data_IF_788875638094
#
_entry.id   IF_788875638094
#
_cell.length_a   1.000
_cell.length_b   1.000
_cell.length_c   1.000
_cell.angle_alpha   90.00
_cell.angle_beta   90.00
_cell.angle_gamma   90.00
#
_symmetry.space_group_name_H-M   'P 1'
#
loop_
_entity.id
_entity.type
_entity.pdbx_description
1 polymer ?
#
# COMPACT_ATOMS: atom_id res chain seq x y z
N UNK A 1 6.30 5.86 17.21
CA UNK A 1 6.58 4.90 16.67
C UNK A 1 4.88 4.62 16.47
N UNK A 2 4.29 4.25 15.78
CA UNK A 2 2.13 4.25 15.65
C UNK A 2 2.17 2.68 15.69
N UNK A 3 1.59 2.13 16.47
CA UNK A 3 1.23 0.13 16.57
C UNK A 3 -0.20 0.12 15.76
N UNK A 4 -0.04 -0.97 15.11
CA UNK A 4 -1.26 -0.80 13.98
C UNK A 4 -1.47 -2.70 14.66
N UNK A 5 -2.30 -2.59 15.19
CA UNK A 5 -2.85 -3.87 15.35
C UNK A 5 -3.73 -4.96 14.57
N UNK A 6 -3.25 -6.20 14.04
CA UNK A 6 -3.51 -6.66 13.01
C UNK A 6 -3.97 -8.36 13.49
N UNK A 7 -3.91 -8.26 14.90
CA UNK A 7 -4.53 -9.73 15.56
C UNK A 7 -3.79 -10.55 15.71
N UNK A 8 -2.11 -10.63 15.47
CA UNK A 8 -1.35 -11.79 15.57
C UNK A 8 0.02 -10.82 15.96
N UNK A 9 1.34 -11.69 16.69
CA UNK A 9 2.15 -10.95 16.67
C UNK A 9 3.13 -11.10 16.31
N UNK A 10 3.40 -12.35 15.61
CA UNK A 10 4.47 -12.65 14.93
C UNK A 10 4.53 -12.45 12.85
N UNK A 11 5.28 -11.90 12.47
CA UNK A 11 4.95 -11.75 11.27
C UNK A 11 5.95 -12.52 10.35
N UNK A 12 5.10 -13.56 9.75
CA UNK A 12 5.58 -14.86 8.61
C UNK A 12 5.49 -14.58 7.72
N UNK A 13 5.28 -13.77 6.96
CA UNK A 13 4.96 -13.79 5.11
C UNK A 13 4.36 -11.92 4.99
N UNK A 14 5.38 -11.65 3.79
CA UNK A 14 4.65 -10.27 3.51
C UNK A 14 4.59 -10.12 1.53
N UNK A 15 3.97 -10.68 1.05
CA UNK A 15 3.54 -10.06 -0.10
C UNK A 15 3.52 -8.69 -0.87
N UNK A 16 4.76 -8.11 -1.11
CA UNK A 16 4.87 -7.12 -1.95
C UNK A 16 4.69 -6.85 -3.23
N UNK A 17 3.94 -5.59 -3.63
CA UNK A 17 3.16 -5.36 -4.86
C UNK A 17 3.42 -4.04 -5.38
N UNK A 18 4.15 -3.55 -6.74
CA UNK A 18 4.73 -2.08 -6.94
C UNK A 18 4.03 -1.69 -8.47
N UNK A 19 4.10 -0.93 -8.74
CA UNK A 19 4.50 -0.11 -10.08
C UNK A 19 3.54 -1.11 -11.21
N UNK A 20 1.89 -0.51 -10.81
CA UNK A 20 1.08 -1.69 -11.35
C UNK A 20 0.26 -0.89 -12.55
N UNK A 21 0.72 0.90 -11.86
CA UNK A 21 0.19 1.84 -12.80
C UNK A 21 -1.14 1.31 -13.67
N UNK A 22 -2.08 1.75 -12.65
CA UNK A 22 -3.84 1.04 -13.64
C UNK A 22 -4.03 2.31 -13.99
N UNK A 23 -4.27 2.41 -15.64
CA UNK A 23 -4.26 3.33 -16.62
C UNK A 23 -6.38 3.61 -16.71
N UNK A 24 -6.64 4.67 -17.16
CA UNK A 24 -8.13 5.24 -17.36
C UNK A 24 -8.62 4.38 -18.14
N UNK A 25 -8.55 3.87 -19.51
CA UNK A 25 -9.15 3.36 -20.05
C UNK A 25 -8.60 2.09 -21.12
N UNK A 26 -7.93 1.84 -20.55
CA UNK A 26 -6.74 0.42 -21.43
C UNK A 26 -6.40 -0.84 -20.48
N UNK A 27 -6.39 -1.50 -20.96
CA UNK A 27 -6.12 -2.87 -20.37
C UNK A 27 -6.46 -3.31 -18.88
N UNK A 28 -8.27 -3.44 -18.70
CA UNK A 28 -8.67 -3.33 -17.44
C UNK A 28 -8.98 -4.82 -17.28
N UNK A 29 -9.76 -5.19 -18.50
CA UNK A 29 -9.36 -6.47 -18.29
C UNK A 29 -8.37 -7.42 -18.48
N UNK A 30 -7.01 -6.99 -18.92
CA UNK A 30 -5.92 -7.79 -18.73
C UNK A 30 -5.63 -7.71 -16.70
N UNK A 31 -5.53 -6.03 -16.73
CA UNK A 31 -5.47 -6.35 -15.28
C UNK A 31 -6.35 -6.99 -14.10
N UNK A 32 -7.72 -7.14 -14.29
CA UNK A 32 -8.51 -8.20 -13.88
C UNK A 32 -8.04 -9.75 -13.87
N UNK A 33 -8.06 -10.10 -14.78
CA UNK A 33 -7.13 -11.39 -15.49
C UNK A 33 -5.75 -11.62 -14.30
N UNK A 34 -4.64 -10.50 -14.83
CA UNK A 34 -3.62 -11.08 -13.69
C UNK A 34 -3.48 -10.87 -12.07
N UNK A 35 -4.78 -10.41 -11.80
CA UNK A 35 -4.85 -9.69 -9.95
C UNK A 35 -5.62 -10.82 -9.46
N UNK A 36 -6.30 -11.84 -10.63
CA UNK A 36 -7.10 -13.29 -10.01
C UNK A 36 -5.95 -14.29 -10.31
N UNK A 37 -5.08 -14.13 -11.04
CA UNK A 37 -4.30 -15.33 -10.61
C UNK A 37 -3.17 -14.75 -9.40
N UNK A 38 -2.98 -13.38 -9.22
CA UNK A 38 -2.04 -13.11 -8.20
C UNK A 38 -3.14 -13.28 -6.63
N UNK A 39 -4.35 -13.07 -6.51
CA UNK A 39 -5.37 -13.23 -5.28
C UNK A 39 -5.22 -14.78 -5.68
N UNK A 40 -4.91 -15.39 -6.04
CA UNK A 40 -5.18 -17.36 -6.04
C UNK A 40 -4.00 -17.69 -5.18
N UNK A 41 -2.44 -17.18 -5.91
CA UNK A 41 -1.13 -17.47 -5.65
C UNK A 41 -1.33 -17.17 -4.34
N UNK A 42 -1.25 -15.62 -3.60
CA UNK A 42 -1.64 -15.10 -2.47
C UNK A 42 -1.69 -16.34 -1.58
N UNK A 43 -3.43 -16.12 -1.84
CA UNK A 43 -4.42 -17.50 -0.92
C UNK A 43 -3.37 -18.56 -0.44
N UNK A 44 -3.27 -18.92 -1.82
CA UNK A 44 -2.11 -20.12 -1.47
C UNK A 44 -0.81 -20.22 -0.59
N UNK A 45 -0.43 -19.22 -0.80
CA UNK A 45 1.08 -18.36 -0.17
C UNK A 45 0.79 -18.45 1.13
N UNK A 46 -0.40 -17.87 1.59
CA UNK A 46 -0.40 -17.23 3.20
C UNK A 46 -1.45 -18.92 3.79
N UNK A 47 -1.67 -19.37 2.89
CA UNK A 47 -2.75 -20.61 3.84
C UNK A 47 -2.00 -21.00 5.27
N UNK A 48 -2.59 -20.90 6.70
CA UNK A 48 -2.03 -20.53 7.85
C UNK A 48 -0.53 -20.62 8.43
N UNK A 49 -0.78 -19.11 7.43
CA UNK A 49 0.58 -17.86 8.23
C UNK A 49 0.22 -16.78 8.35
N UNK A 50 0.85 -15.98 9.35
CA UNK A 50 0.30 -14.51 9.45
C UNK A 50 1.25 -13.75 8.88
N UNK A 51 0.01 -13.39 7.93
CA UNK A 51 0.49 -12.66 6.65
C UNK A 51 0.09 -11.10 6.32
N UNK A 52 1.01 -10.49 5.99
CA UNK A 52 0.66 -8.94 5.35
C UNK A 52 0.75 -8.85 3.74
N UNK A 53 -0.06 -7.85 2.72
CA UNK A 53 0.37 -6.90 1.55
C UNK A 53 0.67 -6.02 1.99
N UNK A 54 1.88 -5.29 1.11
CA UNK A 54 2.36 -3.97 1.26
C UNK A 54 1.89 -3.80 -0.56
N UNK A 55 1.56 -2.49 -0.78
CA UNK A 55 1.47 -1.90 -2.10
C UNK A 55 2.73 -0.82 -1.97
N UNK A 56 3.12 -0.70 -2.67
CA UNK A 56 4.88 0.42 -2.43
C UNK A 56 4.43 1.50 -3.80
N UNK A 57 3.80 1.92 -3.99
CA UNK A 57 3.36 3.15 -4.44
C UNK A 57 3.03 2.66 -6.18
N UNK A 58 3.28 3.81 -6.82
CA UNK A 58 2.54 3.93 -8.33
C UNK A 58 1.15 3.06 -8.45
N UNK A 59 0.24 3.05 -7.98
CA UNK A 59 -1.11 2.16 -8.16
C UNK A 59 -1.63 2.43 -9.38
N UNK A 60 -1.66 4.15 -9.45
CA UNK A 60 -2.27 4.92 -10.64
C UNK A 60 -1.23 5.15 -11.82
N UNK A 61 -1.69 5.57 -12.88
CA UNK A 61 -0.75 5.67 -13.88
C UNK A 61 -1.02 7.25 -14.13
N UNK A 62 -2.48 7.71 -13.77
CA UNK A 62 -2.73 9.12 -13.72
C UNK A 62 -2.53 9.66 -12.67
N UNK A 63 -2.02 10.66 -12.36
CA UNK A 63 -2.21 11.91 -11.19
C UNK A 63 -3.20 12.93 -11.24
N UNK A 64 -3.82 13.44 -12.36
CA UNK A 64 -4.77 14.55 -12.36
C UNK A 64 -6.35 13.83 -12.71
N UNK A 65 -6.16 13.19 -14.24
CA UNK A 65 -7.23 13.06 -14.69
C UNK A 65 -7.86 11.49 -13.98
N UNK A 66 -8.92 11.16 -13.23
CA UNK A 66 -8.99 9.57 -12.81
C UNK A 66 -10.23 9.58 -13.79
N UNK A 67 -10.38 8.53 -14.60
CA UNK A 67 -12.06 8.03 -15.01
C UNK A 67 -12.64 7.35 -13.83
N UNK A 68 -13.82 7.03 -14.10
CA UNK A 68 -14.36 6.43 -12.78
C UNK A 68 -13.75 4.77 -13.06
N UNK A 69 -14.03 4.76 -14.22
CA UNK A 69 -13.35 2.89 -14.19
C UNK A 69 -11.96 2.34 -13.57
N UNK A 70 -10.85 3.90 -13.61
CA UNK A 70 -10.16 3.52 -13.17
C UNK A 70 -10.00 3.41 -11.39
N UNK A 71 -10.53 4.44 -10.87
CA UNK A 71 -11.48 4.29 -9.00
C UNK A 71 -11.91 3.38 -9.01
N UNK A 72 -12.72 2.23 -9.74
CA UNK A 72 -13.41 1.36 -9.63
C UNK A 72 -12.33 0.11 -9.25
N UNK A 73 -11.55 -0.07 -10.93
CA UNK A 73 -9.99 -0.86 -10.44
C UNK A 73 -9.77 -0.83 -9.45
N UNK A 74 -9.19 0.18 -8.85
CA UNK A 74 -8.16 0.40 -7.59
C UNK A 74 -8.77 0.21 -6.40
N UNK A 75 -10.46 0.46 -6.27
CA UNK A 75 -11.13 0.07 -5.16
C UNK A 75 -11.81 -1.41 -5.19
N UNK A 76 -11.26 -2.15 -6.64
CA UNK A 76 -12.14 -3.49 -6.47
C UNK A 76 -10.54 -4.71 -5.98
N UNK A 77 -9.11 -3.98 -6.34
CA UNK A 77 -7.97 -4.65 -5.99
C UNK A 77 -7.75 -4.44 -4.74
N UNK A 78 -7.67 -3.46 -3.87
CA UNK A 78 -7.55 -2.64 -2.38
C UNK A 78 -8.69 -4.39 -1.94
N UNK A 79 -10.15 -3.93 -1.95
CA UNK A 79 -11.16 -4.38 -1.41
C UNK A 79 -10.87 -6.35 -1.71
N UNK A 80 -10.65 -6.48 -2.76
CA UNK A 80 -9.68 -7.97 -2.79
C UNK A 80 -8.85 -8.44 -1.88
N UNK A 81 -7.36 -7.47 -1.84
CA UNK A 81 -6.21 -7.89 -1.07
C UNK A 81 -6.40 -7.94 0.08
N UNK A 82 -7.38 -6.81 0.48
CA UNK A 82 -7.37 -6.50 1.72
C UNK A 82 -8.85 -7.78 2.55
N UNK A 83 -9.33 -8.32 2.11
CA UNK A 83 -9.95 -9.56 2.62
C UNK A 83 -8.76 -11.17 2.41
N UNK A 84 -7.70 -10.75 1.93
CA UNK A 84 -6.53 -11.84 1.96
C UNK A 84 -6.00 -11.67 3.17
N UNK A 85 -5.58 -10.45 3.26
CA UNK A 85 -4.59 -10.17 4.96
C UNK A 85 -4.58 -8.41 5.02
N UNK A 86 -4.29 -8.05 5.74
CA UNK A 86 -3.85 -6.68 6.48
C UNK A 86 -2.91 -6.13 5.19
N UNK A 87 -3.67 -5.17 4.73
CA UNK A 87 -3.28 -3.99 3.39
C UNK A 87 -2.45 -2.82 3.75
N UNK A 88 -1.37 -3.02 3.60
CA UNK A 88 -0.23 -1.69 3.78
C UNK A 88 -0.29 -0.68 2.37
N UNK A 89 -0.49 0.30 2.26
CA UNK A 89 -0.71 0.74 0.94
C UNK A 89 0.41 2.23 1.67
N UNK A 90 1.35 2.33 0.54
CA UNK A 90 2.60 3.81 0.27
C UNK A 90 1.98 4.39 -1.09
N UNK A 91 1.52 5.52 -1.44
CA UNK A 91 1.59 6.02 -2.82
C UNK A 91 2.88 6.37 -3.65
N UNK A 92 2.89 6.11 -4.51
CA UNK A 92 4.11 6.63 -5.21
C UNK A 92 4.08 7.77 -6.01
N UNK A 93 5.35 8.74 -6.95
CA UNK A 93 5.09 9.72 -7.52
C UNK A 93 4.14 10.06 -8.78
N UNK A 94 3.59 8.90 -8.85
CA UNK A 94 2.32 8.70 -9.88
C UNK A 94 1.20 9.01 -9.46
N UNK A 95 1.07 8.85 -8.33
CA UNK A 95 -0.25 8.80 -7.44
C UNK A 95 -0.46 10.19 -6.93
N UNK A 96 0.60 10.99 -6.91
CA UNK A 96 0.53 11.99 -6.34
C UNK A 96 1.28 13.18 -7.67
N UNK A 97 0.50 14.62 -6.93
CA UNK A 97 0.90 15.32 -7.80
C UNK A 97 1.69 16.28 -7.27
N UNK A 98 3.23 15.54 -7.11
CA UNK A 98 4.54 16.26 -6.40
C UNK A 98 4.63 18.02 -6.68
N UNK A 99 4.46 18.24 -7.83
CA UNK A 99 4.72 19.81 -7.60
C UNK A 99 3.67 20.80 -7.09
N UNK A 100 2.63 20.07 -6.68
CA UNK A 100 1.82 20.93 -5.48
C UNK A 100 1.26 19.63 -4.56
N UNK A 101 2.18 19.78 -3.25
CA UNK A 101 1.89 18.78 -2.29
C UNK A 101 0.65 19.01 -1.52
N UNK A 102 0.21 19.86 -1.82
CA UNK A 102 -1.03 20.58 -1.08
C UNK A 102 -2.48 19.70 -1.39
N UNK A 103 -2.40 19.44 -2.49
CA UNK A 103 -3.40 18.80 -3.65
C UNK A 103 -3.53 17.63 -2.93
N UNK A 104 -5.03 16.91 -3.17
CA UNK A 104 -5.37 15.80 -3.12
C UNK A 104 -4.33 14.55 -3.85
N UNK A 105 -3.78 13.59 -2.82
CA UNK A 105 -3.19 12.34 -3.71
C UNK A 105 -4.43 11.49 -4.29
N UNK A 106 -4.43 10.75 -5.63
CA UNK A 106 -5.44 10.05 -6.22
C UNK A 106 -6.08 8.69 -4.38
N UNK A 107 -4.79 8.41 -3.93
CA UNK A 107 -5.14 7.29 -3.16
C UNK A 107 -6.06 7.55 -1.69
N UNK A 108 -5.93 8.70 -1.32
CA UNK A 108 -6.72 9.24 -0.42
C UNK A 108 -7.73 9.41 -0.17
N UNK A 109 -8.90 9.80 -1.42
CA UNK A 109 -10.12 9.52 -1.63
C UNK A 109 -11.10 8.54 -1.76
N UNK A 110 -9.92 7.26 -2.30
CA UNK A 110 -10.06 5.73 -2.24
C UNK A 110 -10.83 5.09 -0.86
N UNK A 111 -9.47 5.55 -0.34
CA UNK A 111 -9.33 4.55 0.48
C UNK A 111 -10.31 5.05 2.15
N UNK A 112 -10.40 6.24 1.90
CA UNK A 112 -11.30 7.21 2.64
C UNK A 112 -12.81 6.21 2.50
N UNK A 113 -13.22 6.20 1.00
CA UNK A 113 -14.20 5.74 0.62
C UNK A 113 -14.45 4.13 1.09
N UNK A 114 -13.75 3.46 0.90
CA UNK A 114 -13.49 2.35 1.14
C UNK A 114 -13.90 1.82 2.75
N UNK A 115 -13.45 2.65 3.25
CA UNK A 115 -13.72 2.88 5.44
C UNK A 115 -13.19 1.36 5.13
N UNK A 116 -12.26 0.86 4.78
CA UNK A 116 -11.65 -0.56 5.55
C UNK A 116 -10.99 -0.47 6.04
N UNK A 117 -10.78 -1.15 7.84
CA UNK A 117 -9.96 -1.30 9.07
C UNK A 117 -8.99 -2.35 8.56
N UNK A 118 -8.84 -2.62 7.62
CA UNK A 118 -7.86 -3.68 7.56
C UNK A 118 -6.98 -2.89 5.85
N UNK A 119 -6.93 -1.99 5.88
CA UNK A 119 -6.06 -1.28 4.74
C UNK A 119 -5.83 0.18 5.77
N UNK A 120 -4.20 -0.16 5.69
CA UNK A 120 -3.56 1.11 6.01
C UNK A 120 -2.71 1.73 5.07
N UNK A 121 -3.64 3.29 5.05
CA UNK A 121 -2.94 3.94 4.27
C UNK A 121 -1.66 4.94 4.86
N UNK A 122 -0.19 4.23 4.38
CA UNK A 122 0.80 5.81 5.13
C UNK A 122 1.54 6.66 4.21
N UNK A 123 0.82 7.11 4.53
CA UNK A 123 1.04 8.78 3.55
C UNK A 123 1.92 9.29 3.92
N UNK A 124 2.54 9.23 5.76
CA UNK A 124 3.46 10.21 6.11
C UNK A 124 4.77 9.47 7.08
N UNK A 125 5.92 9.96 6.35
CA UNK A 125 6.91 9.19 6.67
C UNK A 125 7.35 8.94 8.45
N UNK A 126 7.60 7.59 9.13
CA UNK A 126 7.68 7.27 10.24
C UNK A 126 7.70 6.28 10.12
N UNK A 127 7.79 5.60 11.60
CA UNK A 127 7.98 4.18 11.76
C UNK A 127 6.93 3.80 12.49
N UNK A 128 5.99 2.33 11.77
CA UNK A 128 5.17 1.85 11.87
C UNK A 128 4.97 0.56 12.32
N UNK A 129 4.88 -0.06 13.53
CA UNK A 129 5.30 -1.36 13.96
C UNK A 129 4.02 -1.99 14.13
N UNK A 130 4.41 -3.21 13.42
CA UNK A 130 3.11 -4.48 13.13
C UNK A 130 3.65 -5.20 13.44
N UNK A 131 3.02 -6.16 14.37
CA UNK A 131 3.29 -7.76 15.00
C UNK A 131 4.53 -7.10 15.49
N UNK A 132 5.83 -8.20 15.47
CA UNK A 132 7.37 -8.19 15.71
C UNK A 132 8.05 -7.48 14.71
N UNK A 133 7.63 -6.21 13.85
CA UNK A 133 8.01 -5.82 12.49
C UNK A 133 7.64 -4.68 12.48
N UNK A 134 9.56 -4.21 12.37
CA UNK A 134 9.02 -2.22 12.06
C UNK A 134 9.31 -1.76 10.79
N UNK A 135 7.76 -1.15 10.45
CA UNK A 135 7.87 -0.58 9.39
C UNK A 135 8.61 0.65 9.02
N UNK A 136 9.35 1.58 8.46
CA UNK A 136 9.58 2.52 7.99
C UNK A 136 9.24 3.24 6.92
N UNK A 137 8.64 4.07 6.94
CA UNK A 137 8.12 4.46 5.37
C UNK A 137 8.85 5.76 5.73
N UNK A 138 9.34 6.16 4.20
CA UNK A 138 9.88 7.17 3.44
C UNK A 138 9.17 7.99 2.76
N UNK A 139 8.32 8.64 3.11
CA UNK A 139 6.73 9.16 2.00
C UNK A 139 7.50 10.28 0.88
N UNK A 140 7.13 9.95 -0.18
CA UNK A 140 7.47 10.59 -1.01
C UNK A 140 6.54 11.93 -1.16
N UNK A 141 6.28 12.28 0.18
CA UNK A 141 5.64 13.32 0.10
C UNK A 141 6.61 14.42 1.28
N UNK A 142 7.41 14.09 1.39
CA UNK A 142 8.96 14.35 2.86
C UNK A 142 9.81 14.47 1.80
N UNK A 143 10.81 15.22 2.85
CA UNK A 143 12.41 15.42 1.88
C UNK A 143 13.36 14.66 2.28
N UNK A 144 14.28 13.91 2.00
CA UNK A 144 15.41 13.02 1.99
C UNK A 144 15.84 13.20 3.88
N UNK A 145 15.81 14.50 4.18
CA UNK A 145 16.69 14.89 5.48
C UNK A 145 15.59 14.76 6.34
N UNK A 146 14.14 14.56 6.52
CA UNK A 146 13.55 14.25 7.48
C UNK A 146 13.41 13.06 7.47
N UNK A 147 13.98 11.62 6.71
CA UNK A 147 13.95 10.25 6.62
C UNK A 147 14.64 10.02 7.84
N UNK A 148 13.61 8.78 8.69
CA UNK A 148 14.19 8.03 10.11
C UNK A 148 15.32 7.23 9.79
N UNK A 149 16.64 7.37 10.47
CA UNK A 149 17.84 6.77 10.45
C UNK A 149 17.40 5.65 10.88
N UNK A 150 17.84 4.42 10.19
CA UNK A 150 17.79 3.27 11.41
C UNK A 150 18.51 3.20 12.21
N UNK A 151 19.21 3.49 13.19
CA UNK A 151 19.76 3.93 14.44
C UNK A 151 18.74 4.20 15.53
N UNK A 152 17.85 5.27 14.40
CA UNK A 152 17.08 6.03 15.59
C UNK A 152 15.62 5.57 15.39
N UNK A 153 15.45 3.98 15.04
CA UNK A 153 14.40 3.30 15.20
C UNK A 153 14.71 2.11 16.09
N UNK A 154 13.60 1.78 16.34
CA UNK A 154 13.55 0.62 17.69
C UNK A 154 12.99 -0.79 16.49
N UNK A 155 13.45 -2.10 16.99
CA UNK A 155 12.90 -3.19 17.19
C UNK A 155 14.13 -4.06 16.00
N UNK A 156 13.74 -5.61 15.81
CA UNK A 156 14.93 -6.53 15.49
C UNK A 156 14.50 -6.53 14.30
N UNK A 157 13.26 -7.06 13.83
CA UNK A 157 13.18 -6.68 11.85
C UNK A 157 12.88 -5.40 11.77
N UNK A 158 13.26 -4.75 10.91
CA UNK A 158 13.06 -2.96 10.39
C UNK A 158 12.87 -3.26 8.79
N UNK A 159 11.75 -2.64 8.21
CA UNK A 159 11.53 -2.93 6.67
C UNK A 159 11.49 -1.66 6.21
N UNK A 160 11.81 -1.03 5.63
CA UNK A 160 12.02 0.22 4.89
C UNK A 160 11.09 0.35 3.61
N UNK A 161 10.06 1.13 3.29
CA UNK A 161 9.85 1.44 2.39
C UNK A 161 9.27 2.61 1.95
N UNK A 162 9.66 2.63 0.55
CA UNK A 162 10.14 4.03 -0.46
C UNK A 162 8.72 4.27 -1.22
#
# INVERSE_FOLDING_TARGET
MKKIDVGFDQLELIGQISDIHIRNFRRHHEYRVVFKTLYSDLKEQFKGKSSLICLTGDIAHAKLDMSPELVNIIAEFFTALAKLAHLIVIPGNHDANLANPSRLDVLTPIVKALNNPRIHYFKKSGAYKIADTTFVVMSIFDVPNRYLKASDVEGDTKIALY
#
